data_IF_857425111680
#
_entry.id   IF_857425111680
#
_cell.length_a   1.000
_cell.length_b   1.000
_cell.length_c   1.000
_cell.angle_alpha   90.00
_cell.angle_beta   90.00
_cell.angle_gamma   90.00
#
_symmetry.space_group_name_H-M   'P 1'
#
loop_
_entity.id
_entity.type
_entity.pdbx_description
1 polymer ?
#
# COMPACT_ATOMS: atom_id res chain seq x y z
N UNK A 1 -13.57 -10.21 16.25
CA UNK A 1 -12.94 -10.30 17.60
C UNK A 1 -11.93 -10.04 17.08
N UNK A 2 -11.18 -8.93 17.66
CA UNK A 2 -9.57 -8.70 17.71
C UNK A 2 -8.80 -10.08 18.38
N UNK A 3 -8.16 -10.69 17.89
CA UNK A 3 -6.93 -11.41 18.56
C UNK A 3 -6.29 -11.19 19.62
N UNK A 4 -6.14 -11.79 20.22
CA UNK A 4 -5.11 -11.31 21.39
C UNK A 4 -3.50 -10.98 21.48
N UNK A 5 -3.42 -10.20 21.76
CA UNK A 5 -1.92 -8.81 21.53
C UNK A 5 -1.09 -10.62 21.51
N UNK A 6 -0.70 -10.77 20.14
CA UNK A 6 0.61 -11.16 19.83
C UNK A 6 1.50 -9.91 19.48
N UNK A 7 2.38 -9.41 20.47
CA UNK A 7 3.15 -8.14 20.08
C UNK A 7 4.21 -9.58 19.45
N UNK A 8 4.13 -9.70 18.09
CA UNK A 8 4.53 -10.59 17.23
C UNK A 8 5.94 -8.90 16.22
N UNK A 9 6.67 -8.87 16.92
CA UNK A 9 7.73 -7.55 16.59
C UNK A 9 8.15 -8.02 15.45
N UNK A 10 7.66 -9.35 14.47
CA UNK A 10 7.49 -9.18 12.98
C UNK A 10 6.57 -8.10 12.29
N UNK A 11 5.86 -7.78 12.71
CA UNK A 11 5.15 -7.05 12.25
C UNK A 11 4.80 -5.74 12.67
N UNK A 12 6.32 -4.64 13.44
CA UNK A 12 6.42 -3.47 13.77
C UNK A 12 6.93 -2.62 12.69
N UNK A 13 7.52 -3.30 11.50
CA UNK A 13 7.47 -2.70 10.07
C UNK A 13 7.41 -3.72 9.05
N UNK A 14 7.32 -3.14 7.50
CA UNK A 14 7.19 -3.90 6.45
C UNK A 14 8.79 -4.56 6.76
N UNK A 15 9.80 -4.03 6.37
CA UNK A 15 11.01 -4.73 6.31
C UNK A 15 11.31 -5.71 7.49
N UNK A 16 11.07 -6.05 8.62
CA UNK A 16 11.00 -6.51 9.55
C UNK A 16 10.06 -7.99 9.52
N UNK A 17 8.95 -7.74 8.63
CA UNK A 17 7.90 -8.67 8.24
C UNK A 17 8.37 -9.00 6.97
N UNK A 18 8.83 -8.82 6.24
CA UNK A 18 9.24 -9.53 4.96
C UNK A 18 10.48 -10.42 5.38
N UNK A 19 11.17 -10.33 6.57
CA UNK A 19 12.31 -10.98 6.65
C UNK A 19 12.45 -12.22 7.84
N UNK A 20 11.09 -11.84 8.50
CA UNK A 20 10.89 -12.45 9.93
C UNK A 20 10.08 -13.19 9.87
N UNK A 21 8.57 -12.71 9.54
CA UNK A 21 7.52 -12.98 9.42
C UNK A 21 7.45 -14.73 8.73
N UNK A 22 6.61 -15.50 8.88
CA UNK A 22 6.68 -16.86 8.26
C UNK A 22 5.91 -16.18 6.61
N UNK A 23 6.79 -17.38 5.54
CA UNK A 23 6.42 -17.12 3.92
C UNK A 23 5.52 -16.97 3.75
N UNK A 24 4.42 -17.78 3.98
CA UNK A 24 2.86 -17.61 3.57
C UNK A 24 2.49 -16.18 3.91
N UNK A 25 2.56 -15.79 5.23
CA UNK A 25 1.98 -14.55 5.72
C UNK A 25 2.75 -13.38 4.99
N UNK A 26 3.69 -13.27 4.47
CA UNK A 26 4.24 -12.41 3.51
C UNK A 26 3.59 -12.44 2.23
N UNK A 27 3.33 -13.35 1.84
CA UNK A 27 2.56 -13.85 0.32
C UNK A 27 1.31 -13.47 0.87
N UNK A 28 0.61 -13.79 1.96
CA UNK A 28 -0.86 -13.71 2.11
C UNK A 28 -0.69 -12.28 1.90
N UNK A 29 -0.27 -11.25 2.84
CA UNK A 29 -0.27 -9.86 3.04
C UNK A 29 0.66 -9.09 1.52
N UNK A 30 1.05 -9.61 0.45
CA UNK A 30 1.51 -9.08 -0.98
C UNK A 30 0.05 -9.77 -1.79
N UNK A 31 -0.33 -10.53 -1.18
CA UNK A 31 -1.62 -10.64 -2.31
C UNK A 31 -3.02 -10.23 -1.72
N UNK A 32 -3.36 -9.59 -0.51
CA UNK A 32 -4.06 -9.00 0.08
C UNK A 32 -3.59 -7.12 -0.86
N UNK A 33 -2.94 -6.96 -0.25
CA UNK A 33 -2.41 -5.51 -0.96
C UNK A 33 -2.94 -5.23 -2.10
N UNK A 34 -2.34 -6.28 -3.57
CA UNK A 34 -2.39 -6.37 -5.05
C UNK A 34 -4.25 -6.51 -4.80
N UNK A 35 -4.50 -7.66 -3.96
CA UNK A 35 -6.39 -7.20 -4.64
C UNK A 35 -6.80 -6.10 -4.31
N UNK A 36 -6.48 -5.63 -3.16
CA UNK A 36 -7.21 -4.20 -2.62
C UNK A 36 -6.56 -2.94 -3.50
N UNK A 37 -5.49 -2.83 -4.21
CA UNK A 37 -5.17 -2.02 -4.84
C UNK A 37 -5.74 -2.12 -6.00
N UNK A 38 -5.84 -3.73 -7.06
CA UNK A 38 -6.73 -3.74 -7.97
C UNK A 38 -8.42 -3.48 -7.52
N UNK A 39 -8.97 -3.52 -6.78
CA UNK A 39 -10.63 -3.43 -6.86
C UNK A 39 -10.42 -1.36 -6.60
N UNK A 40 -9.32 -0.61 -6.33
CA UNK A 40 -9.48 0.78 -6.20
C UNK A 40 -9.50 1.42 -7.71
N UNK A 41 -8.38 0.75 -8.24
CA UNK A 41 -8.59 1.07 -9.97
C UNK A 41 -9.18 0.45 -10.75
N UNK A 42 -10.46 -0.70 -10.58
CA UNK A 42 -11.37 -0.76 -10.92
C UNK A 42 -12.61 -0.10 -10.31
N UNK A 43 -12.32 0.32 -9.55
CA UNK A 43 -14.18 1.45 -8.31
C UNK A 43 -13.77 3.11 -9.26
N UNK A 44 -12.38 3.42 -9.68
CA UNK A 44 -12.18 4.38 -10.60
C UNK A 44 -12.24 4.61 -11.75
N UNK A 45 -11.72 3.49 -12.64
CA UNK A 45 -12.32 2.79 -13.66
C UNK A 45 -13.88 2.87 -13.84
N UNK A 46 -14.69 2.30 -13.26
CA UNK A 46 -16.21 2.47 -13.51
C UNK A 46 -16.59 4.25 -13.06
N UNK A 47 -15.61 5.10 -12.14
CA UNK A 47 -16.37 6.58 -12.12
C UNK A 47 -15.68 7.36 -12.47
N UNK A 48 -14.90 6.88 -13.45
CA UNK A 48 -14.52 8.25 -14.42
C UNK A 48 -16.02 8.30 -15.25
N UNK A 49 -16.74 8.72 -15.39
CA UNK A 49 -17.53 9.75 -16.38
C UNK A 49 -16.84 10.80 -17.10
N UNK A 50 -15.83 11.36 -16.83
CA UNK A 50 -15.08 12.96 -17.11
C UNK A 50 -14.01 12.93 -17.75
N UNK A 51 -13.43 11.81 -17.95
CA UNK A 51 -12.38 11.90 -19.31
C UNK A 51 -10.98 12.11 -18.51
N UNK A 52 -10.59 12.43 -17.50
CA UNK A 52 -9.65 12.81 -16.28
C UNK A 52 -9.02 11.25 -15.84
N UNK A 53 -7.90 11.00 -16.39
CA UNK A 53 -7.31 10.01 -15.84
C UNK A 53 -6.95 10.06 -14.48
N UNK A 54 -7.94 9.33 -13.51
CA UNK A 54 -7.30 9.49 -12.01
C UNK A 54 -6.31 8.01 -11.62
N UNK A 55 -5.29 9.00 -11.64
CA UNK A 55 -4.26 7.76 -11.15
C UNK A 55 -4.11 7.40 -9.66
N UNK A 56 -3.38 6.44 -9.18
CA UNK A 56 -3.65 5.86 -8.27
C UNK A 56 -2.23 5.55 -7.33
N UNK A 57 -1.86 5.81 -5.72
CA UNK A 57 -0.36 5.49 -5.86
C UNK A 57 -0.28 4.39 -4.59
N UNK A 58 0.48 3.72 -5.07
CA UNK A 58 0.76 2.54 -3.83
C UNK A 58 2.47 2.42 -2.90
N UNK A 59 2.42 2.70 -2.15
CA UNK A 59 3.31 3.02 -0.84
C UNK A 59 3.74 2.10 0.17
N UNK A 60 4.80 1.90 0.33
CA UNK A 60 5.55 0.99 1.55
C UNK A 60 6.18 1.97 2.77
N UNK A 61 5.83 3.18 2.17
CA UNK A 61 6.89 4.08 3.18
C UNK A 61 5.68 4.45 4.47
N UNK A 62 7.08 3.62 5.87
CA UNK A 62 6.40 3.60 6.80
C UNK A 62 6.46 5.06 7.77
N UNK A 63 7.03 6.25 7.00
CA UNK A 63 7.06 7.47 8.06
C UNK A 63 7.17 7.15 9.73
N UNK A 64 7.63 6.39 10.10
CA UNK A 64 8.20 6.38 11.85
C UNK A 64 6.52 5.84 12.39
N UNK A 65 5.92 5.42 11.87
CA UNK A 65 4.77 4.43 12.29
C UNK A 65 5.16 2.87 12.53
N UNK A 66 4.73 2.61 13.94
CA UNK A 66 5.64 1.15 14.43
C UNK A 66 4.52 -0.07 14.53
N UNK A 67 3.90 -0.34 13.07
CA UNK A 67 2.76 -1.32 12.81
C UNK A 67 3.48 -1.61 11.73
N UNK A 68 2.60 -2.89 10.93
CA UNK A 68 3.01 -3.29 9.45
C UNK A 68 1.74 -2.61 9.13
N UNK A 69 2.08 -2.04 7.73
CA UNK A 69 1.33 -0.96 6.61
C UNK A 69 1.54 -1.18 5.56
N UNK A 70 0.69 -0.50 4.73
CA UNK A 70 0.89 -0.10 3.30
C UNK A 70 0.13 1.24 3.20
N UNK A 71 0.40 2.26 1.96
CA UNK A 71 -0.82 3.33 1.46
C UNK A 71 -1.50 2.65 0.07
N UNK A 72 -2.13 3.23 0.10
CA UNK A 72 -3.27 3.70 -1.55
C UNK A 72 -3.74 4.94 -1.39
N UNK A 73 -3.26 5.88 -1.90
CA UNK A 73 -3.91 7.23 -2.24
C UNK A 73 -3.94 7.47 -3.52
N UNK A 74 -4.60 8.69 -3.31
CA UNK A 74 -4.66 9.63 -4.33
C UNK A 74 -3.49 10.61 -5.37
N UNK A 75 -2.68 10.72 -4.08
CA UNK A 75 -1.56 11.25 -5.17
C UNK A 75 -0.49 10.88 -4.51
N UNK A 76 0.69 11.07 -4.87
CA UNK A 76 2.12 10.73 -4.16
C UNK A 76 3.09 11.01 -3.57
N UNK A 77 2.35 11.19 -2.03
CA UNK A 77 2.32 11.68 -0.95
C UNK A 77 3.70 11.09 -0.07
N UNK A 78 3.89 10.10 -0.36
CA UNK A 78 5.19 9.26 0.39
C UNK A 78 6.27 8.86 -0.45
N UNK A 79 6.26 9.52 -1.90
CA UNK A 79 7.62 9.53 -2.77
C UNK A 79 8.65 10.17 -2.93
N UNK A 80 10.11 9.80 -2.08
CA UNK A 80 10.77 10.95 -2.67
C UNK A 80 11.02 10.93 -3.71
N UNK A 81 11.44 9.93 -4.96
CA UNK A 81 11.64 10.19 -6.29
C UNK A 81 10.57 11.61 -6.77
N UNK A 82 11.48 12.17 -7.21
CA UNK A 82 11.02 13.67 -7.98
C UNK A 82 10.46 13.15 -9.35
N UNK A 83 10.07 12.39 -10.07
CA UNK A 83 10.21 11.91 -11.44
C UNK A 83 8.49 11.39 -11.00
N UNK A 84 8.22 10.99 -9.84
CA UNK A 84 7.15 10.26 -9.06
C UNK A 84 6.18 11.03 -8.66
N UNK A 85 6.52 12.40 -8.13
CA UNK A 85 5.83 13.34 -7.63
C UNK A 85 5.46 14.46 -8.43
N UNK A 86 5.86 14.54 -9.52
CA UNK A 86 5.32 15.54 -10.78
C UNK A 86 5.18 14.46 -12.17
N UNK A 87 4.49 13.63 -12.28
CA UNK A 87 3.80 12.99 -13.22
C UNK A 87 2.57 14.09 -13.39
N UNK A 88 2.96 14.77 -14.37
CA UNK A 88 1.81 16.00 -15.04
C UNK A 88 1.58 14.87 -16.42
N UNK A 89 0.20 14.90 -17.14
CA UNK A 89 0.23 14.58 -18.34
C UNK A 89 0.91 15.31 -18.93
N UNK A 90 1.68 14.65 -20.27
CA UNK A 90 2.07 15.35 -21.40
C UNK A 90 1.16 15.60 -22.21
#
# INVERSE_FOLDING_TARGET
MPLNHVDDVSYSHLTRFVREAPGGKVSEFWMRAASMYLDVLKWKDKDDQGGDEVWTWFSTNGMGVAWLHLHIDDRPKYYSYAPFKCLRKE
#
